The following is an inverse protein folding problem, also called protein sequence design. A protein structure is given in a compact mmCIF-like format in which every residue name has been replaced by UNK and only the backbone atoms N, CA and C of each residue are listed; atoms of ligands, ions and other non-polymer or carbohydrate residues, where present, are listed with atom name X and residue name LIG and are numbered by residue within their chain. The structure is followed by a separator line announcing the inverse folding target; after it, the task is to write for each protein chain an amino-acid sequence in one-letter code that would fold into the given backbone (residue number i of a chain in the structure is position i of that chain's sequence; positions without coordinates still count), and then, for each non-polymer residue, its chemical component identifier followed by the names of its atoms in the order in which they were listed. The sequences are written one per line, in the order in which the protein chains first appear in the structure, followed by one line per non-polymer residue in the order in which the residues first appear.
data_IF_285469811366
#
_entry.id   IF_285469811366
#
_cell.length_a   1.000
_cell.length_b   1.000
_cell.length_c   1.000
_cell.angle_alpha   90.00
_cell.angle_beta   90.00
_cell.angle_gamma   90.00
#
_symmetry.space_group_name_H-M   'P 1'
#
loop_
_entity.id
_entity.type
_entity.pdbx_description
1 polymer ?
#
# COMPACT_ATOMS: atom_id res chain seq x y z
N UNK A 1 8.58 7.79 -1.71
CA UNK A 1 7.75 7.84 -0.34
C UNK A 1 6.40 8.28 -0.37
N UNK A 2 5.93 7.70 0.60
CA UNK A 2 4.53 7.51 1.14
C UNK A 2 4.43 8.22 2.61
N UNK A 3 2.93 8.84 2.84
CA UNK A 3 3.13 9.26 3.85
C UNK A 3 1.63 9.37 4.13
N UNK A 4 0.79 8.74 5.60
CA UNK A 4 -0.29 8.90 6.13
C UNK A 4 -0.58 8.94 7.40
N UNK A 5 -1.24 10.11 8.01
CA UNK A 5 -1.76 9.91 9.00
C UNK A 5 -2.74 8.99 9.61
N UNK A 6 -2.48 8.61 10.78
CA UNK A 6 -2.94 7.77 11.46
C UNK A 6 -4.11 8.52 12.69
N UNK A 7 -5.45 7.52 12.98
CA UNK A 7 -6.45 8.17 14.23
C UNK A 7 -6.01 8.15 14.68
N UNK A 8 -4.71 8.12 15.28
CA UNK A 8 -3.79 7.74 16.78
C UNK A 8 -2.56 9.22 16.81
N UNK A 9 -2.88 10.25 16.01
CA UNK A 9 -2.14 11.79 15.70
C UNK A 9 -0.51 10.78 15.35
N UNK A 10 -0.54 9.67 14.96
CA UNK A 10 1.09 9.52 14.34
C UNK A 10 0.76 9.63 12.97
N UNK A 11 2.05 9.33 12.43
CA UNK A 11 2.33 9.55 10.98
C UNK A 11 3.06 8.60 10.63
N UNK A 12 2.35 7.79 9.56
CA UNK A 12 3.03 6.06 9.26
C UNK A 12 3.93 6.89 8.11
N UNK A 13 5.12 7.00 7.52
CA UNK A 13 6.15 7.46 6.48
C UNK A 13 6.78 5.83 5.98
N UNK A 14 6.67 5.83 4.62
CA UNK A 14 6.82 4.26 3.93
C UNK A 14 7.61 4.38 2.94
N UNK A 15 8.77 3.88 2.33
CA UNK A 15 9.67 4.57 1.20
C UNK A 15 10.03 2.86 0.97
N UNK A 16 10.53 2.78 -0.63
CA UNK A 16 11.38 1.74 -0.93
C UNK A 16 12.24 1.24 -0.02
N UNK A 17 12.80 -0.24 -0.59
CA UNK A 17 13.72 -0.65 0.47
C UNK A 17 14.92 -1.31 -0.68
N UNK A 18 15.14 -0.25 -1.95
CA UNK A 18 16.37 -0.51 -2.69
C UNK A 18 17.08 0.52 -3.01
N UNK A 19 17.11 1.48 -2.19
CA UNK A 19 18.07 3.00 -2.17
C UNK A 19 19.34 2.58 -1.50
N UNK A 20 19.45 1.15 -0.54
CA UNK A 20 20.49 1.25 0.04
C UNK A 20 20.14 1.89 2.04
N UNK A 21 21.27 2.02 3.18
CA UNK A 21 20.88 2.52 3.97
C UNK A 21 20.09 3.74 4.11
N UNK A 22 19.13 3.89 5.08
CA UNK A 22 18.54 5.17 5.52
C UNK A 22 18.94 5.33 6.57
N UNK A 23 18.70 6.92 7.16
CA UNK A 23 19.63 7.50 8.75
C UNK A 23 19.05 6.31 9.94
N UNK A 24 18.42 5.50 9.79
CA UNK A 24 17.23 4.98 10.85
C UNK A 24 17.81 3.44 10.61
N UNK A 25 17.98 3.01 11.47
CA UNK A 25 18.18 1.42 12.15
C UNK A 25 17.18 0.72 12.33
N UNK A 26 16.64 -0.31 11.88
CA UNK A 26 15.81 -1.02 12.64
C UNK A 26 16.14 -1.75 14.36
N UNK A 27 15.12 -1.85 14.71
CA UNK A 27 15.69 -2.02 16.35
C UNK A 27 16.09 -3.74 16.65
N UNK A 28 17.25 -4.21 17.58
CA UNK A 28 17.63 -5.23 18.28
C UNK A 28 18.59 -6.35 16.93
N UNK A 29 19.19 -5.32 16.45
CA UNK A 29 19.75 -5.90 15.40
C UNK A 29 19.34 -6.67 14.23
N UNK A 30 17.86 -6.09 13.91
CA UNK A 30 17.21 -7.42 13.12
C UNK A 30 17.14 -6.28 11.70
N UNK A 31 17.65 -7.11 10.40
CA UNK A 31 17.97 -6.73 9.80
C UNK A 31 16.33 -7.68 8.21
N UNK A 32 16.05 -7.09 7.56
CA UNK A 32 15.64 -7.41 6.52
C UNK A 32 16.61 -8.52 5.36
N UNK A 33 16.05 -9.60 5.23
CA UNK A 33 16.98 -10.65 4.60
C UNK A 33 15.86 -10.83 2.93
N UNK A 34 16.31 -10.47 1.83
CA UNK A 34 15.68 -10.46 1.17
C UNK A 34 16.68 -11.13 -0.44
N UNK A 35 16.53 -12.08 -0.27
CA UNK A 35 17.35 -12.73 -1.53
C UNK A 35 16.78 -12.60 -3.50
N UNK A 36 15.72 -12.33 -3.41
CA UNK A 36 14.98 -11.61 -4.16
C UNK A 36 15.26 -10.12 -4.80
N UNK A 37 15.50 -9.62 -3.36
CA UNK A 37 15.96 -7.98 -3.41
C UNK A 37 17.45 -7.76 -4.72
N UNK A 38 17.33 -7.19 -5.57
CA UNK A 38 18.24 -6.71 -6.91
C UNK A 38 19.43 -5.99 -6.08
N UNK A 39 19.16 -5.31 -4.98
CA UNK A 39 20.34 -4.11 -4.98
C UNK A 39 20.74 -4.26 -3.48
N UNK A 40 19.98 -4.48 -2.42
CA UNK A 40 20.70 -5.03 -1.11
C UNK A 40 20.15 -6.23 -0.52
N UNK A 41 20.47 -7.44 -0.73
CA UNK A 41 19.76 -8.42 0.23
C UNK A 41 19.67 -8.70 1.01
N UNK A 42 20.71 -8.34 1.90
CA UNK A 42 20.58 -7.77 2.96
C UNK A 42 20.53 -6.30 4.05
N UNK A 43 19.77 -5.40 4.65
CA UNK A 43 18.98 -4.37 5.12
C UNK A 43 18.71 -4.41 6.18
N UNK A 44 19.73 -3.71 7.13
CA UNK A 44 19.41 -3.32 8.86
C UNK A 44 18.83 -1.88 8.70
N UNK A 45 18.53 -1.57 7.93
CA UNK A 45 18.01 -0.10 7.91
C UNK A 45 15.88 0.10 7.99
N UNK A 46 15.70 1.21 8.67
CA UNK A 46 14.18 1.32 8.34
C UNK A 46 13.54 1.82 7.24
N UNK A 47 13.06 1.76 6.30
CA UNK A 47 12.26 1.79 5.33
C UNK A 47 11.09 2.27 5.46
N UNK A 48 10.46 2.09 6.15
CA UNK A 48 9.17 2.40 6.94
C UNK A 48 9.29 3.10 8.72
N UNK A 49 8.75 4.38 8.84
CA UNK A 49 8.82 5.28 10.38
C UNK A 49 7.15 4.79 11.11
N UNK A 50 7.14 5.07 12.17
CA UNK A 50 5.99 5.43 13.11
C UNK A 50 6.56 6.89 13.50
N UNK A 51 6.36 8.18 12.90
CA UNK A 51 6.77 9.28 13.21
C UNK A 51 5.23 10.08 14.61
N UNK A 52 5.65 10.60 15.69
CA UNK A 52 4.70 11.13 16.56
C UNK A 52 5.22 12.55 16.48
N UNK A 53 4.20 13.59 15.60
CA UNK A 53 4.57 15.10 15.83
C UNK A 53 4.03 15.35 17.21
N UNK A 54 3.76 15.10 18.18
CA UNK A 54 3.34 15.28 19.78
C UNK A 54 4.43 15.63 20.58
N UNK A 55 5.73 14.45 20.51
CA UNK A 55 7.08 14.86 20.89
C UNK A 55 8.11 14.24 20.23
N UNK A 56 8.16 14.47 18.62
CA UNK A 56 8.81 14.76 17.64
C UNK A 56 9.39 12.88 17.91
N UNK A 57 9.28 11.76 18.66
CA UNK A 57 9.95 10.83 18.63
C UNK A 57 9.42 9.56 16.77
N UNK A 58 10.14 9.25 16.99
CA UNK A 58 10.16 8.30 15.41
C UNK A 58 10.67 6.78 15.66
N UNK A 59 10.28 6.22 15.61
CA UNK A 59 9.97 4.61 15.70
C UNK A 59 10.13 3.83 14.42
N UNK A 60 11.56 3.06 14.24
CA UNK A 60 11.49 1.89 12.92
C UNK A 60 10.02 1.15 12.82
N UNK A 61 9.78 0.88 11.59
CA UNK A 61 8.94 -0.36 11.29
C UNK A 61 9.66 -0.91 10.01
N UNK A 62 9.43 -2.18 10.65
CA UNK A 62 9.88 -3.50 9.47
C UNK A 62 9.05 -3.75 8.35
N UNK A 63 9.64 -3.56 6.80
CA UNK A 63 8.60 -3.93 6.11
C UNK A 63 9.83 -4.52 5.06
N UNK A 64 9.31 -6.22 4.75
CA UNK A 64 10.01 -7.18 4.12
C UNK A 64 10.20 -6.83 2.78
N UNK A 65 9.15 -6.45 1.84
CA UNK A 65 9.51 -6.07 0.31
C UNK A 65 8.89 -5.02 -0.04
N UNK A 66 10.10 -4.54 -0.83
CA UNK A 66 9.67 -3.15 -1.39
C UNK A 66 8.63 -2.77 -1.94
N UNK A 67 7.97 -1.03 -1.43
CA UNK A 67 6.87 -0.68 -1.69
C UNK A 67 6.96 0.44 -2.21
N UNK A 68 8.05 0.62 -3.09
CA UNK A 68 8.01 1.67 -4.07
C UNK A 68 6.96 1.94 -4.99
N UNK A 69 6.55 2.98 -5.43
CA UNK A 69 5.31 3.58 -5.92
C UNK A 69 3.85 2.62 -5.47
N UNK A 70 3.75 2.11 -4.25
CA UNK A 70 2.99 1.01 -3.99
C UNK A 70 1.37 1.97 -3.58
N UNK A 71 0.82 1.79 -2.94
CA UNK A 71 -0.77 2.73 -2.91
C UNK A 71 -1.42 1.85 -1.21
N UNK A 72 -2.28 2.39 -0.56
CA UNK A 72 -2.77 2.23 0.25
C UNK A 72 -4.21 2.85 1.21
N UNK A 73 -5.19 2.48 1.85
CA UNK A 73 -6.35 2.71 2.27
C UNK A 73 -6.34 2.41 4.12
N UNK A 74 -6.99 2.89 4.61
CA UNK A 74 -7.53 2.73 6.05
C UNK A 74 -8.71 1.98 5.80
N UNK A 75 -8.72 0.59 6.52
CA UNK A 75 -10.55 0.23 6.50
C UNK A 75 -10.92 1.14 7.90
N UNK A 76 -12.26 1.16 8.52
CA UNK A 76 -13.02 1.83 9.44
C UNK A 76 -12.08 1.69 10.92
N UNK A 77 -11.81 0.00 10.75
CA UNK A 77 -11.51 -0.27 12.45
C UNK A 77 -9.74 0.37 12.59
N UNK A 78 -9.55 1.32 11.71
CA UNK A 78 -8.15 2.07 11.73
C UNK A 78 -7.36 1.58 11.23
N UNK A 79 -7.37 0.15 10.59
CA UNK A 79 -6.27 -0.77 9.90
C UNK A 79 -5.64 -0.14 8.79
N UNK A 80 -4.56 0.01 8.29
CA UNK A 80 -3.83 0.52 7.15
C UNK A 80 -3.40 -0.84 6.72
N UNK A 81 -3.94 -0.77 4.93
CA UNK A 81 -3.86 -1.96 4.32
C UNK A 81 -3.05 -1.54 2.90
N UNK A 82 -1.76 -1.63 3.11
CA UNK A 82 -0.97 -1.18 2.05
C UNK A 82 -0.85 -2.63 0.93
N UNK A 83 -0.56 -2.10 -0.70
CA UNK A 83 -1.17 -3.11 -2.12
C UNK A 83 -0.03 -2.39 -2.86
N UNK A 84 0.87 -3.67 -3.22
CA UNK A 84 1.61 -3.54 -4.94
C UNK A 84 2.72 -2.70 -3.79
N UNK A 85 3.79 -2.63 -5.11
CA UNK A 85 5.38 -2.13 -4.74
C UNK A 85 5.95 -2.44 -5.99
N UNK A 86 7.39 -2.36 -5.74
CA UNK A 86 8.35 -2.66 -6.80
C UNK A 86 8.54 -4.25 -6.78
N UNK A 87 8.94 -4.76 -7.73
CA UNK A 87 9.54 -5.94 -8.10
C UNK A 87 8.80 -7.01 -6.94
N UNK A 88 9.95 -7.85 -5.72
CA UNK A 88 9.22 -8.90 -4.92
C UNK A 88 7.88 -8.11 -4.04
N UNK A 89 7.68 -6.99 -3.62
CA UNK A 89 6.40 -5.84 -3.44
C UNK A 89 5.53 -5.84 -4.08
N UNK A 90 5.71 -6.25 -5.94
CA UNK A 90 4.40 -5.91 -6.94
C UNK A 90 3.42 -6.29 -6.20
N UNK A 91 2.91 -7.73 -5.90
CA UNK A 91 1.53 -8.10 -5.47
C UNK A 91 1.41 -8.19 -3.90
N UNK A 92 2.15 -7.84 -3.69
CA UNK A 92 1.82 -7.71 -2.01
C UNK A 92 0.56 -7.40 -1.36
N UNK A 93 0.17 -7.83 0.19
CA UNK A 93 -0.12 -6.84 0.65
C UNK A 93 -0.20 -6.66 2.09
N UNK A 94 0.23 -5.72 2.51
CA UNK A 94 0.70 -5.52 4.10
C UNK A 94 -0.55 -4.83 4.45
N UNK A 95 -0.19 -5.27 5.68
CA UNK A 95 -1.11 -4.70 7.35
C UNK A 95 -0.59 -3.95 8.15
N UNK A 96 -1.60 -2.81 8.83
CA UNK A 96 -0.32 -2.07 9.96
C UNK A 96 -1.52 -1.62 10.73
N UNK A 97 -2.12 -2.12 11.59
CA UNK A 97 -3.17 -1.96 12.83
C UNK A 97 -2.14 -0.68 13.40
N UNK A 98 -2.08 0.76 13.64
CA UNK A 98 -1.86 1.84 14.39
C UNK A 98 -1.60 1.58 16.05
N UNK A 99 -0.53 2.05 16.92
CA UNK A 99 -1.01 1.92 17.59
C UNK A 99 -0.49 2.71 18.57
N UNK A 100 -0.84 3.19 19.87
CA UNK A 100 -0.11 4.48 20.78
C UNK A 100 1.49 4.33 20.78
N UNK A 101 2.20 5.72 21.39
CA UNK A 101 3.50 5.64 21.06
C UNK A 101 3.95 4.50 22.22
N UNK A 102 3.38 4.27 23.15
CA UNK A 102 4.26 3.10 23.97
C UNK A 102 4.11 1.62 23.17
N UNK A 103 3.11 1.36 22.16
CA UNK A 103 2.80 -0.04 21.79
C UNK A 103 3.88 -0.43 20.80
N UNK A 104 3.80 -1.68 20.29
CA UNK A 104 4.66 -2.09 19.21
C UNK A 104 4.33 -3.07 18.39
N UNK A 105 3.13 -2.41 17.62
CA UNK A 105 2.38 -2.36 16.06
C UNK A 105 3.71 -2.44 15.04
N UNK A 106 3.60 -2.96 14.29
CA UNK A 106 4.61 -3.01 13.04
C UNK A 106 3.65 -3.67 11.85
N UNK A 107 4.29 -3.39 10.13
CA UNK A 107 3.38 -4.26 9.40
C UNK A 107 3.82 -5.75 9.41
N UNK A 108 2.45 -6.48 8.82
CA UNK A 108 2.71 -8.08 9.00
C UNK A 108 2.25 -7.81 7.40
N UNK A 109 3.10 -8.75 6.38
CA UNK A 109 3.10 -8.92 5.02
C UNK A 109 2.13 -10.41 5.06
N UNK A 110 1.29 -10.09 4.36
CA UNK A 110 0.13 -11.31 4.28
C UNK A 110 0.77 -12.72 3.48
N UNK A 111 0.44 -13.84 3.48
CA UNK A 111 0.88 -14.91 2.39
C UNK A 111 0.03 -14.09 1.24
N UNK A 112 -0.92 -14.05 1.13
CA UNK A 112 -2.51 -13.86 0.16
C UNK A 112 -1.71 -12.89 -0.47
N UNK A 113 -1.65 -12.68 -1.99
CA UNK A 113 -1.18 -11.94 -3.03
C UNK A 113 -2.74 -11.55 -3.71
N UNK A 114 -2.14 -9.71 -4.54
CA UNK A 114 -2.91 -9.16 -5.68
C UNK A 114 -2.79 -10.35 -6.50
N UNK A 115 -4.13 -10.45 -7.55
CA UNK A 115 -4.16 -11.36 -8.78
C UNK A 115 -3.14 -10.55 -9.58
N UNK A 116 -3.39 -9.43 -9.66
CA UNK A 116 -2.28 -8.71 -10.59
C UNK A 116 -1.37 -7.78 -9.89
N UNK A 117 -0.07 -7.50 -10.40
CA UNK A 117 0.92 -6.57 -10.53
C UNK A 117 0.41 -4.98 -10.59
N UNK A 118 0.34 -4.52 -8.99
CA UNK A 118 0.09 -2.99 -8.77
C UNK A 118 1.28 -2.46 -8.16
N UNK A 119 1.83 -1.29 -9.39
CA UNK A 119 2.87 -0.38 -9.43
C UNK A 119 2.25 0.99 -9.34
N UNK A 120 2.18 1.50 -9.33
CA UNK A 120 1.45 2.86 -9.41
C UNK A 120 -0.56 2.92 -9.76
N UNK A 121 -0.89 1.94 -8.77
CA UNK A 121 -2.29 2.00 -8.42
C UNK A 121 -2.81 2.85 -7.40
N UNK A 122 -3.79 2.83 -7.45
CA UNK A 122 -5.29 3.34 -6.59
C UNK A 122 -6.00 2.59 -5.38
N UNK A 123 -6.05 2.95 -4.50
CA UNK A 123 -7.48 2.37 -3.22
C UNK A 123 -8.03 3.49 -3.13
N UNK A 124 -9.42 2.72 -2.80
CA UNK A 124 -10.73 3.31 -2.37
C UNK A 124 -11.71 2.62 -1.56
N UNK A 125 -11.72 2.72 -0.38
CA UNK A 125 -12.55 2.31 0.93
C UNK A 125 -13.75 1.95 0.28
N UNK A 126 -14.55 0.71 -0.26
CA UNK A 126 -15.78 0.69 -0.39
C UNK A 126 -16.86 0.84 0.97
N UNK A 127 -18.25 1.16 0.67
CA UNK A 127 -19.39 2.04 1.79
C UNK A 127 -19.26 0.93 2.91
N UNK A 128 -18.78 -0.57 2.63
CA UNK A 128 -19.00 -1.49 3.66
C UNK A 128 -17.64 -1.01 5.16
N UNK A 129 -16.99 -0.57 4.17
CA UNK A 129 -16.12 -0.10 4.99
C UNK A 129 -14.55 -0.84 5.79
N UNK A 130 -14.54 -2.38 5.15
CA UNK A 130 -13.86 -3.52 5.39
C UNK A 130 -13.41 -4.02 4.27
N UNK A 131 -13.91 -2.95 3.18
CA UNK A 131 -12.81 -4.21 1.76
C UNK A 131 -12.57 -2.41 1.07
N UNK A 132 -11.97 -2.63 0.01
CA UNK A 132 -11.08 -1.95 -1.21
C UNK A 132 -11.26 -1.87 -1.99
N UNK A 133 -11.16 -1.58 -3.31
CA UNK A 133 -10.74 -1.22 -4.35
C UNK A 133 -9.52 -1.03 -4.61
N UNK A 134 -8.72 -1.77 -5.33
CA UNK A 134 -7.32 -1.65 -6.27
C UNK A 134 -7.33 -1.20 -7.17
N UNK A 135 -7.19 0.01 -8.08
CA UNK A 135 -7.36 0.26 -9.23
C UNK A 135 -6.17 0.55 -10.00
N UNK A 136 -5.82 -0.11 -11.42
CA UNK A 136 -4.95 0.28 -11.81
C UNK A 136 -3.81 -0.13 -11.95
N UNK A 137 -2.47 0.88 -12.25
CA UNK A 137 -1.08 -0.16 -12.57
C UNK A 137 -0.88 0.12 -13.73
N UNK A 138 0.78 0.08 -13.51
CA UNK A 138 1.95 0.58 -14.61
C UNK A 138 1.38 -0.29 -15.47
N UNK A 139 0.83 -0.71 -16.68
CA UNK A 139 0.48 -1.90 -17.77
C UNK A 139 -0.47 -2.98 -17.20
N UNK A 140 -1.27 -2.21 -16.12
CA UNK A 140 -2.31 -2.76 -15.18
C UNK A 140 -3.37 -2.42 -15.41
N UNK A 141 -4.05 -2.74 -16.64
CA UNK A 141 -5.35 -1.80 -16.97
C UNK A 141 -6.81 -3.04 -16.51
N UNK A 142 -6.77 -2.47 -15.17
CA UNK A 142 -7.38 -3.23 -14.37
C UNK A 142 -8.21 -2.98 -12.85
N UNK A 143 -9.10 -3.91 -12.34
CA UNK A 143 -9.46 -3.08 -10.44
C UNK A 143 -9.30 -4.88 -10.61
N UNK A 144 -9.52 -4.76 -8.88
CA UNK A 144 -9.37 -5.87 -8.31
C UNK A 144 -9.90 -5.69 -6.47
N UNK A 145 -10.71 -6.29 -5.99
CA UNK A 145 -10.57 -5.88 -4.34
C UNK A 145 -10.22 -6.39 -3.12
N UNK A 146 -9.90 -6.23 -1.84
CA UNK A 146 -9.15 -6.59 -1.05
C UNK A 146 -10.03 -6.49 0.06
N UNK A 147 -10.16 -7.47 1.16
CA UNK A 147 -10.36 -8.47 0.89
C UNK A 147 -11.15 -9.07 -0.24
N UNK A 148 -11.08 -10.22 -1.07
CA UNK A 148 -11.60 -11.51 -2.09
C UNK A 148 -13.03 -11.02 -1.50
N UNK A 149 -14.03 -10.62 -2.22
CA UNK A 149 -15.40 -10.63 -2.44
C UNK A 149 -15.73 -12.66 -2.40
N UNK A 150 -15.38 -13.18 -3.11
CA UNK A 150 -15.63 -14.53 -3.14
C UNK A 150 -14.43 -15.33 -3.01
N UNK A 151 -14.03 -16.49 -3.07
CA UNK A 151 -13.03 -17.59 -3.01
C UNK A 151 -12.77 -17.46 -4.95
N UNK A 152 -11.72 -17.28 -5.00
CA UNK A 152 -11.46 -17.24 -6.49
C UNK A 152 -11.17 -16.13 -7.10
N UNK A 153 -11.84 -15.01 -6.90
CA UNK A 153 -11.83 -13.71 -7.22
C UNK A 153 -10.81 -13.30 -7.83
N UNK A 154 -10.67 -13.08 -9.37
CA UNK A 154 -9.28 -12.45 -9.83
C UNK A 154 -9.24 -11.13 -9.97
N UNK A 155 -9.09 -10.69 -11.07
CA UNK A 155 -9.19 -9.29 -11.35
C UNK A 155 -10.61 -9.06 -12.44
N UNK A 156 -10.71 -7.34 -12.90
CA UNK A 156 -11.50 -6.62 -13.45
C UNK A 156 -11.01 -6.44 -14.55
N UNK A 157 -10.89 -6.29 -15.79
CA UNK A 157 -10.62 -5.61 -17.23
C UNK A 157 -11.54 -4.19 -16.52
N UNK A 158 -10.73 -2.66 -16.96
CA UNK A 158 -10.83 -1.47 -17.02
C UNK A 158 -9.20 -0.94 -18.17
N UNK A 159 -10.46 -1.44 -19.35
CA UNK A 159 -9.68 -0.41 -20.23
C UNK A 159 -9.44 0.69 -20.47
N UNK A 160 -10.12 1.70 -20.08
CA UNK A 160 -9.82 2.72 -19.91
C UNK A 160 -8.52 3.30 -19.68
N UNK A 161 -8.40 2.59 -18.58
CA UNK A 161 -6.63 2.75 -18.23
C UNK A 161 -5.61 2.24 -18.72
N UNK A 162 -5.86 1.76 -19.96
CA UNK A 162 -4.97 1.40 -20.83
C UNK A 162 -4.21 2.23 -21.83
N UNK A 163 -3.01 2.53 -22.16
CA UNK A 163 -2.19 3.19 -22.46
C UNK A 163 -1.03 3.75 -21.80
N UNK A 164 -0.12 5.17 -21.95
CA UNK A 164 0.57 5.97 -21.01
C UNK A 164 -0.15 6.77 -20.25
N UNK A 165 1.02 6.66 -19.15
CA UNK A 165 0.66 7.33 -17.99
C UNK A 165 -0.70 7.53 -17.53
N UNK A 166 -1.50 6.64 -17.00
CA UNK A 166 -2.75 6.41 -16.57
C UNK A 166 -2.36 5.79 -14.95
N UNK A 167 -1.08 6.47 -14.76
CA UNK A 167 -0.78 6.00 -13.32
C UNK A 167 -1.43 6.88 -12.04
N UNK A 168 -1.53 6.13 -11.12
CA UNK A 168 -2.64 6.98 -9.48
C UNK A 168 -3.82 7.56 -9.91
N UNK A 169 -4.54 6.38 -11.42
CA UNK A 169 -6.16 7.11 -11.22
C UNK A 169 -6.92 7.92 -10.22
N UNK A 170 -7.53 8.53 -10.27
CA UNK A 170 -8.69 9.28 -9.39
C UNK A 170 -9.84 8.62 -9.68
N UNK A 171 -9.84 7.77 -7.64
CA UNK A 171 -11.24 6.74 -7.54
C UNK A 171 -12.18 7.16 -6.52
N UNK A 172 -13.03 7.76 -6.67
CA UNK A 172 -14.03 8.55 -5.61
C UNK A 172 -14.85 7.96 -5.46
N UNK A 173 -15.83 7.58 -4.24
CA UNK A 173 -16.83 6.74 -3.96
C UNK A 173 -17.90 7.99 -3.99
N UNK A 174 -18.85 8.06 -5.15
CA UNK A 174 -20.23 8.45 -4.89
C UNK A 174 -21.23 8.07 -4.47
N UNK A 175 -22.35 9.77 -3.94
CA UNK A 175 -23.28 9.10 -2.59
C UNK A 175 -24.27 7.64 -2.96
N UNK A 176 -24.43 7.53 -3.96
CA UNK A 176 -25.15 6.10 -4.69
C UNK A 176 -24.37 5.20 -3.97
N UNK A 177 -23.29 5.04 -4.36
CA UNK A 177 -22.59 3.75 -4.00
C UNK A 177 -21.76 3.67 -5.28
N UNK A 178 -21.83 4.03 -5.58
CA UNK A 178 -21.04 4.00 -7.15
C UNK A 178 -18.96 4.46 -6.93
N UNK A 179 -18.37 4.19 -8.15
CA UNK A 179 -17.38 4.56 -7.96
C UNK A 179 -16.93 5.28 -9.15
N UNK A 180 -16.86 6.77 -9.00
CA UNK A 180 -16.41 7.13 -9.76
C UNK A 180 -14.47 7.60 -10.25
N UNK A 181 -14.27 6.95 -11.80
CA UNK A 181 -12.80 6.70 -11.94
C UNK A 181 -12.13 7.78 -13.05
N UNK A 182 -11.04 8.77 -12.80
CA UNK A 182 -10.73 9.17 -13.71
C UNK A 182 -9.12 9.10 -13.83
N UNK A 183 -8.66 8.84 -15.03
CA UNK A 183 -7.59 9.12 -15.45
C UNK A 183 -7.25 9.37 -16.92
N UNK A 184 -6.39 10.43 -16.86
CA UNK A 184 -5.86 11.50 -17.67
C UNK A 184 -7.20 12.28 -18.38
N UNK A 185 -7.43 11.43 -19.51
CA UNK A 185 -8.27 12.35 -20.47
C UNK A 185 -10.04 11.43 -20.20
N UNK A 186 -9.62 10.13 -19.94
CA UNK A 186 -11.13 9.43 -19.75
C UNK A 186 -11.76 9.04 -18.44
N UNK A 187 -12.53 8.86 -18.26
CA UNK A 187 -13.64 8.57 -16.80
C UNK A 187 -14.92 7.68 -17.47
N UNK A 188 -14.97 6.79 -16.30
CA UNK A 188 -15.81 5.85 -15.69
C UNK A 188 -16.88 6.11 -14.72
N UNK A 189 -17.89 6.07 -14.56
CA UNK A 189 -18.74 5.31 -13.36
C UNK A 189 -18.69 3.97 -13.30
N UNK A 190 -18.23 3.29 -12.04
CA UNK A 190 -18.57 1.80 -11.90
C UNK A 190 -19.32 1.83 -10.69
N UNK A 191 -20.27 0.58 -10.97
CA UNK A 191 -21.38 0.08 -10.24
C UNK A 191 -20.92 -1.13 -9.45
#
# INVERSE_FOLDING_TARGET
MHTVVTHMNTVIMLDHTNTGPSAIKLLNGRCRNQPAERISKVDCYAHSIMFNPGNNQVRPLYVYTDTWCSSGQFFNNGRMVQTGGDFEGNRKIRTLQPCGAGGNCDWVELEENLVTGCWYSSNQLLPSGIQQIIVGGRNTPSYEFYPKRRAGEGFYNLGMLGGDNNLYPFVYLLPNGDLFVFANRNSVQLN
#
